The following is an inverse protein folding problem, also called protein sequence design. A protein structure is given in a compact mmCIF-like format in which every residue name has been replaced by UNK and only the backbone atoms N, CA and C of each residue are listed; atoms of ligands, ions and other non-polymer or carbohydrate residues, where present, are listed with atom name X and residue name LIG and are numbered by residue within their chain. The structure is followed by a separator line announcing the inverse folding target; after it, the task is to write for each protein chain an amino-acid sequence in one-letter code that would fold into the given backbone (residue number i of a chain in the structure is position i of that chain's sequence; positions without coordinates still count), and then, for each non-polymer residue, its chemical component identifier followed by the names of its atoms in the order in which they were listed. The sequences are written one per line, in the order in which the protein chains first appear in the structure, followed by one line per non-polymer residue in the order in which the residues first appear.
data_IF_236214754472
#
_entry.id   IF_236214754472
#
_cell.length_a   1.000
_cell.length_b   1.000
_cell.length_c   1.000
_cell.angle_alpha   90.00
_cell.angle_beta   90.00
_cell.angle_gamma   90.00
#
_symmetry.space_group_name_H-M   'P 1'
#
loop_
_entity.id
_entity.type
_entity.pdbx_description
1 polymer ?
#
# COMPACT_ATOMS: atom_id res chain seq x y z
N UNK A 1 -6.84 9.63 -14.85
CA UNK A 1 -5.72 10.81 -15.16
C UNK A 1 -4.60 10.18 -15.33
N UNK A 2 -4.03 10.71 -16.54
CA UNK A 2 -2.25 10.58 -16.62
C UNK A 2 -1.39 11.12 -16.87
N UNK A 3 -1.22 11.43 -15.20
CA UNK A 3 -0.63 12.12 -14.35
C UNK A 3 -0.02 12.22 -12.93
N UNK A 4 1.06 12.37 -12.80
CA UNK A 4 1.44 12.04 -11.30
C UNK A 4 1.93 13.30 -11.10
N UNK A 5 2.04 13.22 -9.71
CA UNK A 5 2.56 14.86 -8.72
C UNK A 5 3.69 14.36 -7.86
N UNK A 6 4.69 15.41 -7.19
CA UNK A 6 5.85 14.90 -6.84
C UNK A 6 5.85 16.50 -6.29
N UNK A 7 5.71 16.85 -5.49
CA UNK A 7 5.37 18.10 -4.53
C UNK A 7 5.41 19.44 -5.38
N UNK A 8 4.07 19.12 -5.84
CA UNK A 8 2.85 20.18 -7.10
C UNK A 8 3.66 20.14 -8.16
N UNK A 9 4.76 19.53 -8.63
CA UNK A 9 5.06 19.14 -9.86
C UNK A 9 4.63 18.00 -10.45
N UNK A 10 4.09 18.35 -11.29
CA UNK A 10 3.30 17.54 -12.77
C UNK A 10 3.88 16.93 -13.52
N UNK A 11 3.60 15.23 -13.51
CA UNK A 11 4.38 14.58 -14.70
C UNK A 11 3.66 13.74 -15.02
N UNK A 12 3.43 13.56 -16.59
CA UNK A 12 2.98 12.71 -17.11
C UNK A 12 3.60 11.31 -17.29
N UNK A 13 2.51 10.01 -17.52
CA UNK A 13 2.39 9.10 -17.19
C UNK A 13 2.05 8.52 -18.36
N UNK A 14 1.56 8.99 -19.08
CA UNK A 14 0.56 7.99 -20.58
C UNK A 14 1.61 6.99 -21.17
N UNK A 15 3.17 7.25 -20.91
CA UNK A 15 4.21 6.41 -21.90
C UNK A 15 4.52 5.64 -21.41
N UNK A 16 4.19 5.57 -19.91
CA UNK A 16 4.54 3.90 -19.06
C UNK A 16 4.55 2.76 -19.84
N UNK A 17 4.96 1.89 -19.86
CA UNK A 17 5.11 0.28 -20.23
C UNK A 17 4.25 -0.31 -19.74
N UNK A 18 2.69 -0.14 -19.42
CA UNK A 18 1.72 -0.82 -18.36
C UNK A 18 -0.24 -0.17 -19.11
N UNK A 19 -0.28 -1.40 -18.64
CA UNK A 19 -1.71 -1.25 -19.39
C UNK A 19 -2.51 -0.30 -18.56
N UNK A 20 -2.15 -0.01 -17.72
CA UNK A 20 -2.98 1.30 -16.70
C UNK A 20 -2.11 2.09 -16.18
N UNK A 21 -1.35 3.13 -17.30
CA UNK A 21 -0.79 4.18 -17.28
C UNK A 21 -1.68 5.77 -16.54
N UNK A 22 -2.23 5.29 -15.59
CA UNK A 22 -3.52 6.17 -15.47
C UNK A 22 -3.79 6.28 -13.85
N UNK A 23 -3.33 7.29 -13.15
CA UNK A 23 -4.40 7.11 -11.81
C UNK A 23 -5.88 7.46 -11.54
N UNK A 24 -6.50 6.52 -10.69
CA UNK A 24 -7.66 7.12 -10.48
C UNK A 24 -7.74 7.32 -9.29
N UNK A 25 -9.14 8.59 -8.86
CA UNK A 25 -9.40 9.13 -7.62
C UNK A 25 -10.64 8.14 -7.06
N UNK A 26 -10.72 7.95 -6.00
CA UNK A 26 -11.69 7.58 -5.34
C UNK A 26 -11.96 7.78 -4.11
N UNK A 27 -13.10 8.10 -3.53
CA UNK A 27 -13.33 8.65 -2.75
C UNK A 27 -13.20 7.43 -1.45
N UNK A 28 -12.91 7.82 -0.43
CA UNK A 28 -12.42 6.31 1.11
C UNK A 28 -14.12 5.93 1.22
N UNK A 29 -14.89 6.99 1.42
CA UNK A 29 -16.18 5.93 1.89
C UNK A 29 -16.66 5.10 0.47
N UNK A 30 -16.35 5.53 -0.69
CA UNK A 30 -16.89 4.40 -1.73
C UNK A 30 -15.94 3.42 -1.37
N UNK A 31 -14.71 3.37 -1.23
CA UNK A 31 -13.48 2.57 -1.28
C UNK A 31 -14.32 1.34 -0.19
N UNK A 32 -14.19 2.16 1.52
CA UNK A 32 -14.61 1.15 2.12
C UNK A 32 -15.61 0.54 1.75
N UNK A 33 -17.00 1.25 1.06
CA UNK A 33 -18.19 0.50 1.11
C UNK A 33 -17.79 -0.72 -0.20
N UNK A 34 -17.07 -0.58 -1.09
CA UNK A 34 -16.67 -2.01 -1.66
C UNK A 34 -16.22 -2.60 -1.29
N UNK A 35 -15.33 -1.91 -0.08
CA UNK A 35 -14.44 -3.59 0.40
C UNK A 35 -15.42 -4.07 1.82
N UNK A 36 -16.79 -3.63 2.30
CA UNK A 36 -17.56 -3.88 2.93
C UNK A 36 -18.03 -4.94 2.34
N UNK A 37 -18.94 -5.08 1.25
CA UNK A 37 -19.52 -5.66 0.58
C UNK A 37 -18.59 -6.87 0.16
N UNK A 38 -17.45 -6.49 -0.27
CA UNK A 38 -16.74 -7.80 -0.74
C UNK A 38 -16.39 -8.81 0.92
N UNK A 39 -16.33 -8.46 1.61
CA UNK A 39 -16.11 -9.12 3.13
C UNK A 39 -17.46 -9.89 3.33
N UNK A 40 -18.79 -9.25 2.92
CA UNK A 40 -19.68 -9.44 3.48
C UNK A 40 -20.06 -10.86 2.58
N UNK A 41 -19.51 -11.03 1.14
CA UNK A 41 -19.51 -11.82 -0.15
C UNK A 41 -19.04 -13.23 0.43
N UNK A 42 -17.34 -12.88 1.26
CA UNK A 42 -16.80 -13.64 1.72
C UNK A 42 -17.26 -14.38 3.37
N UNK A 43 -18.11 -13.78 3.70
CA UNK A 43 -18.82 -14.49 5.21
C UNK A 43 -17.75 -14.16 6.62
N UNK A 44 -16.72 -13.01 6.01
CA UNK A 44 -16.08 -12.98 7.44
C UNK A 44 -17.00 -11.97 8.27
N UNK A 45 -16.51 -12.39 9.36
CA UNK A 45 -17.56 -11.16 10.25
C UNK A 45 -16.92 -10.26 10.63
N UNK A 46 -17.54 -8.62 10.64
CA UNK A 46 -16.82 -7.56 10.86
C UNK A 46 -17.79 -6.87 12.68
N UNK A 47 -17.10 -7.03 13.61
CA UNK A 47 -17.41 -6.92 15.07
C UNK A 47 -17.28 -5.67 15.15
N UNK A 48 -18.34 -4.93 15.03
CA UNK A 48 -18.37 -3.07 15.40
C UNK A 48 -19.07 -3.00 16.69
N UNK A 49 -18.07 -1.54 16.80
CA UNK A 49 -18.18 -1.13 18.05
C UNK A 49 -17.69 -1.79 19.62
N UNK A 50 -16.79 -2.92 18.59
CA UNK A 50 -15.85 -3.27 19.67
C UNK A 50 -14.35 -2.75 19.79
N UNK A 51 -13.82 -1.91 20.89
CA UNK A 51 -12.39 -1.82 21.04
C UNK A 51 -11.68 -3.27 21.55
N UNK A 52 -10.47 -2.96 20.34
CA UNK A 52 -9.33 -3.45 21.57
C UNK A 52 -8.54 -2.85 22.54
N UNK A 53 -8.83 -3.47 23.35
CA UNK A 53 -7.98 -2.56 24.88
C UNK A 53 -6.91 -3.36 25.53
N UNK A 54 -6.48 -4.58 24.39
CA UNK A 54 -5.65 -4.76 24.47
C UNK A 54 -5.30 -6.33 24.45
N UNK A 55 -3.78 -7.09 24.37
CA UNK A 55 -3.73 -8.59 24.36
C UNK A 55 -2.78 -9.27 25.20
N UNK A 56 -2.75 -10.51 24.77
CA UNK A 56 -1.70 -11.25 25.51
C UNK A 56 -1.39 -12.42 24.87
N UNK A 57 -0.21 -13.20 24.74
CA UNK A 57 0.16 -14.15 23.77
C UNK A 57 0.54 -15.58 24.11
N UNK A 58 0.58 -16.06 23.52
CA UNK A 58 1.79 -17.34 23.55
C UNK A 58 1.70 -18.15 22.67
N UNK A 59 2.61 -19.58 22.54
CA UNK A 59 3.00 -20.25 21.43
C UNK A 59 1.85 -20.87 20.66
N UNK A 60 0.82 -20.92 21.26
CA UNK A 60 -0.36 -21.26 20.33
C UNK A 60 -1.32 -20.22 19.75
N UNK A 61 -1.39 -19.00 20.35
CA UNK A 61 -2.37 -17.96 19.84
C UNK A 61 -2.28 -16.45 20.38
N UNK A 62 -3.23 -15.74 20.35
CA UNK A 62 -3.49 -14.32 21.32
C UNK A 62 -4.71 -14.57 21.56
N UNK A 63 -4.78 -14.01 23.23
CA UNK A 63 -6.52 -13.45 23.51
C UNK A 63 -6.48 -12.17 23.28
N UNK A 64 -7.45 -11.69 22.46
CA UNK A 64 -7.32 -9.91 22.46
C UNK A 64 -8.76 -9.79 23.34
N UNK A 65 -8.58 -9.02 24.41
CA UNK A 65 -9.68 -8.33 25.63
C UNK A 65 -10.19 -7.02 24.61
N UNK A 66 -11.42 -7.08 24.43
CA UNK A 66 -12.15 -6.34 24.02
C UNK A 66 -12.89 -5.47 25.21
N UNK A 67 -13.74 -3.83 24.63
CA UNK A 67 -13.91 -3.05 25.43
C UNK A 67 -15.56 -3.43 26.20
N UNK A 68 -16.27 -4.42 25.75
CA UNK A 68 -17.08 -4.67 26.76
C UNK A 68 -16.97 -5.99 27.24
N UNK A 69 -15.52 -5.95 28.01
CA UNK A 69 -15.25 -6.84 28.80
C UNK A 69 -14.97 -8.61 27.98
N UNK A 70 -15.31 -9.13 27.17
CA UNK A 70 -15.16 -10.32 26.22
C UNK A 70 -13.79 -10.50 26.19
N UNK A 71 -13.60 -11.21 25.70
CA UNK A 71 -11.93 -11.55 24.96
C UNK A 71 -12.25 -12.81 23.42
N UNK A 72 -11.38 -12.49 22.41
CA UNK A 72 -11.29 -13.35 21.02
C UNK A 72 -9.80 -14.23 21.55
N UNK A 73 -10.11 -15.77 21.09
CA UNK A 73 -9.14 -16.60 20.72
C UNK A 73 -8.88 -16.77 19.33
N UNK A 74 -7.33 -16.13 19.26
CA UNK A 74 -7.21 -16.12 17.79
C UNK A 74 -5.58 -16.57 17.58
N UNK A 75 -5.12 -17.14 16.65
CA UNK A 75 -3.64 -17.63 16.03
C UNK A 75 -2.87 -16.71 15.80
N UNK A 76 -3.24 -15.44 15.44
CA UNK A 76 -2.39 -14.39 15.22
C UNK A 76 -3.29 -12.92 15.25
N UNK A 77 -2.73 -11.96 16.08
CA UNK A 77 -3.34 -10.81 15.37
C UNK A 77 -2.54 -9.82 14.88
N UNK A 78 -3.70 -9.26 13.68
CA UNK A 78 -2.90 -8.20 13.29
C UNK A 78 -3.23 -6.67 13.59
N UNK A 79 -2.23 -6.04 13.85
CA UNK A 79 -2.84 -4.39 14.19
C UNK A 79 -2.97 -3.65 12.94
N UNK A 80 -4.08 -2.89 12.55
CA UNK A 80 -4.51 -2.17 11.00
C UNK A 80 -5.03 -1.10 11.90
N UNK A 81 -5.15 -0.42 13.29
CA UNK A 81 -5.75 0.74 14.08
C UNK A 81 -4.56 1.64 13.89
N UNK A 82 -4.46 1.79 12.87
CA UNK A 82 -3.66 3.14 12.86
C UNK A 82 -2.37 4.18 13.44
N UNK A 83 -2.29 5.18 13.19
CA UNK A 83 -1.09 5.50 13.62
C UNK A 83 -0.37 5.81 14.98
N UNK A 84 -1.76 5.79 15.89
CA UNK A 84 -1.57 5.83 17.48
C UNK A 84 -1.91 4.45 18.17
N UNK A 85 -1.71 3.21 17.15
CA UNK A 85 -1.85 1.47 17.26
C UNK A 85 -1.75 1.33 19.21
N UNK A 86 -3.03 0.45 19.18
CA UNK A 86 -2.96 0.27 20.45
C UNK A 86 -2.24 -1.12 20.72
N UNK A 87 -2.39 -2.07 19.58
CA UNK A 87 -1.68 -3.38 18.89
C UNK A 87 -0.60 -3.18 19.01
N UNK A 88 0.03 -2.30 18.37
CA UNK A 88 1.82 -1.69 18.00
C UNK A 88 2.55 -1.74 19.29
N UNK A 89 1.91 -0.82 20.27
CA UNK A 89 2.30 -0.15 21.45
C UNK A 89 2.47 -1.75 22.55
N UNK A 90 0.84 -2.05 22.59
CA UNK A 90 1.16 -3.37 23.74
C UNK A 90 1.68 -4.69 23.21
N UNK A 91 2.41 -4.75 22.08
CA UNK A 91 3.13 -5.58 21.13
C UNK A 91 4.76 -5.56 21.85
N UNK A 92 4.93 -4.21 22.28
CA UNK A 92 6.81 -3.40 22.79
C UNK A 92 7.35 -2.81 21.49
N UNK A 93 6.76 -2.68 20.25
CA UNK A 93 7.37 -2.91 19.11
C UNK A 93 7.44 -1.29 19.48
N UNK A 94 8.69 -0.66 19.02
CA UNK A 94 9.08 1.25 19.05
C UNK A 94 8.78 1.26 17.77
N UNK A 95 8.42 2.72 17.47
CA UNK A 95 7.72 3.58 16.49
C UNK A 95 9.12 4.58 15.97
N UNK A 96 9.71 4.29 15.52
CA UNK A 96 11.25 5.28 15.16
C UNK A 96 10.99 6.48 14.08
N UNK A 97 11.36 7.44 14.38
CA UNK A 97 11.40 8.76 13.22
C UNK A 97 11.21 10.05 13.60
N UNK A 98 9.97 10.56 13.11
CA UNK A 98 10.59 12.25 13.54
C UNK A 98 8.82 12.72 13.86
N UNK A 99 8.98 13.55 14.61
CA UNK A 99 8.06 14.52 15.79
C UNK A 99 7.42 15.17 14.36
N UNK A 100 6.15 15.52 14.53
CA UNK A 100 5.24 16.80 13.81
C UNK A 100 5.70 17.73 13.89
N UNK A 101 6.28 18.50 12.52
CA UNK A 101 6.65 20.05 12.72
C UNK A 101 5.24 20.77 12.36
N UNK A 102 4.04 20.25 11.90
CA UNK A 102 3.04 21.47 11.24
C UNK A 102 1.91 20.40 11.52
N UNK A 103 0.84 20.89 12.42
CA UNK A 103 -0.29 20.37 12.27
C UNK A 103 -1.65 20.47 11.47
N UNK A 104 -3.03 20.22 10.84
CA UNK A 104 -4.04 20.81 10.28
C UNK A 104 -5.04 20.46 10.46
N UNK A 105 -5.83 21.07 10.58
CA UNK A 105 -7.44 20.71 10.80
C UNK A 105 -8.14 20.51 9.49
N UNK A 106 -8.48 19.40 9.68
CA UNK A 106 -9.57 19.02 8.11
C UNK A 106 -10.68 18.94 8.52
N UNK A 107 -11.59 19.18 7.42
CA UNK A 107 -13.60 18.97 7.94
C UNK A 107 -14.30 19.12 6.91
N UNK A 108 -15.44 18.66 6.78
CA UNK A 108 -16.49 18.85 5.99
C UNK A 108 -17.36 19.40 6.69
N UNK A 109 -18.05 20.64 6.42
CA UNK A 109 -18.96 21.53 6.86
C UNK A 109 -20.14 22.04 5.77
N UNK A 110 -21.02 22.31 6.74
CA UNK A 110 -21.96 23.31 5.60
C UNK A 110 -21.17 24.95 5.88
N UNK A 111 -21.73 25.94 5.05
CA UNK A 111 -21.29 26.97 5.01
C UNK A 111 -22.32 28.12 4.88
N UNK A 112 -22.60 29.18 5.68
CA UNK A 112 -24.47 30.32 5.19
C UNK A 112 -23.26 31.08 3.79
N UNK A 113 -22.09 31.38 3.88
CA UNK A 113 -21.42 31.91 2.42
C UNK A 113 -20.43 31.10 1.96
N UNK A 114 -20.46 30.53 0.83
CA UNK A 114 -19.97 29.90 0.21
C UNK A 114 -18.37 30.91 -0.48
N UNK A 115 -17.13 29.97 0.45
CA UNK A 115 -15.71 30.61 0.14
C UNK A 115 -15.58 31.17 -1.74
N UNK A 116 -14.88 31.37 -1.74
CA UNK A 116 -13.96 31.21 -3.02
C UNK A 116 -12.77 29.93 -2.86
N UNK A 117 -12.99 28.80 -3.79
CA UNK A 117 -12.46 27.30 -3.77
C UNK A 117 -10.65 27.91 -3.97
N UNK A 118 -9.98 27.33 -3.39
CA UNK A 118 -8.92 27.13 -4.11
C UNK A 118 -7.91 26.71 -2.91
N UNK A 119 -6.38 27.06 -3.17
CA UNK A 119 -4.96 26.93 -2.46
C UNK A 119 -5.21 28.40 -1.47
N UNK A 120 -4.97 27.91 -0.21
CA UNK A 120 -4.92 29.24 0.66
C UNK A 120 -3.21 28.83 1.45
N UNK A 121 -2.75 29.72 2.16
CA UNK A 121 -1.35 29.79 2.62
C UNK A 121 -1.29 28.54 4.03
N UNK A 122 -0.93 27.45 3.39
CA UNK A 122 -0.64 26.41 4.31
C UNK A 122 -2.46 25.32 3.99
N UNK A 123 -3.01 25.48 3.28
CA UNK A 123 -3.80 24.43 3.23
C UNK A 123 -4.69 24.94 1.70
N UNK A 124 -5.59 24.34 2.07
CA UNK A 124 -7.10 25.17 1.05
C UNK A 124 -8.48 24.75 1.43
N UNK A 125 -9.35 25.12 0.56
CA UNK A 125 -10.83 25.12 0.80
C UNK A 125 -11.41 24.67 -0.65
N UNK A 126 -12.29 23.75 -0.32
CA UNK A 126 -13.02 23.03 -2.26
C UNK A 126 -14.63 22.56 -1.98
N UNK A 127 -15.09 22.08 -2.60
CA UNK A 127 -15.84 21.43 -2.43
C UNK A 127 -16.13 19.90 -1.94
N UNK A 128 -17.10 19.62 -1.24
CA UNK A 128 -16.95 18.18 -0.93
C UNK A 128 -18.45 17.81 -1.43
N UNK A 129 -18.77 16.20 -0.43
CA UNK A 129 -19.95 15.89 -0.92
C UNK A 129 -21.18 16.29 -0.65
N UNK A 130 -22.21 16.11 -1.27
CA UNK A 130 -23.37 16.77 -0.84
C UNK A 130 -23.66 18.42 -0.93
N UNK A 131 -23.14 19.58 -0.94
CA UNK A 131 -22.49 20.64 -1.51
C UNK A 131 -22.14 20.97 -0.39
N UNK A 132 -21.66 20.19 0.63
CA UNK A 132 -20.70 20.82 1.88
C UNK A 132 -19.13 21.02 1.37
N UNK A 133 -18.45 21.97 2.31
CA UNK A 133 -17.17 22.54 1.59
C UNK A 133 -15.88 21.56 2.82
N UNK A 134 -15.34 21.00 1.62
CA UNK A 134 -14.02 20.97 2.47
C UNK A 134 -12.52 21.47 3.13
N UNK A 135 -12.49 21.71 4.10
CA UNK A 135 -11.71 22.64 4.41
C UNK A 135 -10.24 22.10 5.40
N UNK A 136 -9.18 22.38 4.41
CA UNK A 136 -7.59 21.70 4.87
C UNK A 136 -6.87 23.02 5.54
N UNK A 137 -6.26 23.14 6.64
CA UNK A 137 -6.08 24.38 7.18
C UNK A 137 -4.81 24.67 8.20
N UNK A 138 -3.39 25.09 8.35
CA UNK A 138 -2.52 25.10 8.77
C UNK A 138 -2.92 25.89 10.42
N UNK A 139 -2.56 24.62 11.35
CA UNK A 139 -2.69 25.26 12.77
C UNK A 139 -1.38 25.59 13.27
N UNK A 140 -1.93 26.85 14.45
CA UNK A 140 -0.29 27.17 14.75
C UNK A 140 0.52 26.66 15.30
N UNK A 141 0.04 25.34 16.41
CA UNK A 141 0.60 24.09 17.41
C UNK A 141 0.59 22.96 16.54
N UNK A 142 1.67 22.85 16.02
CA UNK A 142 1.82 20.87 15.66
C UNK A 142 1.88 19.97 16.28
N UNK A 143 1.60 19.91 17.67
CA UNK A 143 1.45 18.97 18.88
C UNK A 143 0.19 19.06 19.35
N UNK A 144 -0.67 19.24 19.05
CA UNK A 144 -1.92 19.50 19.36
C UNK A 144 -2.54 18.11 19.59
N UNK A 145 -3.32 17.62 20.55
CA UNK A 145 -3.89 16.33 20.95
C UNK A 145 -5.13 16.12 21.12
N UNK A 146 -5.77 17.55 21.58
CA UNK A 146 -6.94 17.41 22.12
C UNK A 146 -8.30 16.89 20.58
N UNK A 147 -8.89 16.17 20.86
CA UNK A 147 -10.29 16.89 19.91
C UNK A 147 -10.48 18.37 19.04
N UNK A 148 -10.49 18.34 18.09
CA UNK A 148 -11.10 19.44 17.26
C UNK A 148 -12.46 19.66 17.25
N UNK A 149 -12.67 20.96 17.40
CA UNK A 149 -14.08 21.47 17.66
C UNK A 149 -14.29 22.61 16.53
N UNK A 150 -15.76 22.56 16.33
CA UNK A 150 -16.06 23.58 15.19
C UNK A 150 -15.53 24.87 15.39
N UNK A 151 -15.01 25.19 16.57
CA UNK A 151 -14.94 26.34 16.77
C UNK A 151 -12.94 26.24 16.82
N UNK A 152 -12.47 25.68 16.63
CA UNK A 152 -10.76 25.73 16.25
C UNK A 152 -11.31 26.13 14.79
N UNK A 153 -11.84 25.08 14.04
CA UNK A 153 -11.98 25.16 12.45
C UNK A 153 -12.21 26.26 12.40
N UNK A 154 -13.56 27.46 13.05
CA UNK A 154 -13.64 28.73 12.69
C UNK A 154 -12.59 29.51 12.85
N UNK A 155 -11.99 29.66 13.96
CA UNK A 155 -11.09 30.33 13.89
C UNK A 155 -9.58 30.15 12.95
N UNK A 156 -9.52 29.08 12.71
CA UNK A 156 -8.53 28.43 11.56
C UNK A 156 -8.99 29.58 10.70
N UNK A 157 -10.38 29.30 9.58
CA UNK A 157 -10.92 30.15 8.75
C UNK A 157 -10.68 31.38 8.79
N UNK A 158 -11.08 31.95 10.20
CA UNK A 158 -10.58 33.36 10.32
C UNK A 158 -9.31 33.86 9.85
N UNK A 159 -8.66 33.21 11.02
CA UNK A 159 -6.49 33.19 10.35
C UNK A 159 -6.62 33.26 8.98
N UNK A 160 -6.88 32.50 8.48
CA UNK A 160 -6.54 32.21 6.93
C UNK A 160 -7.55 33.31 5.94
N UNK A 161 -8.74 33.15 6.30
CA UNK A 161 -9.73 33.67 5.23
C UNK A 161 -10.42 34.79 5.63
N UNK A 162 -10.13 35.42 6.95
CA UNK A 162 -10.76 36.78 7.12
C UNK A 162 -12.19 36.38 8.04
N UNK A 163 -13.01 35.07 7.57
CA UNK A 163 -14.05 35.27 8.00
C UNK A 163 -14.62 33.77 8.21
N UNK A 164 -14.89 32.97 9.07
CA UNK A 164 -15.58 31.56 9.14
C UNK A 164 -16.55 31.19 8.03
N UNK A 165 -17.07 32.08 7.53
CA UNK A 165 -17.70 32.16 6.41
C UNK A 165 -19.51 31.28 6.88
N UNK A 166 -19.59 31.45 8.26
CA UNK A 166 -20.73 30.54 9.14
C UNK A 166 -20.77 29.39 8.85
N UNK A 167 -19.27 28.87 8.77
CA UNK A 167 -19.63 27.12 8.95
C UNK A 167 -20.07 26.87 9.94
N UNK A 168 -21.18 25.95 9.46
CA UNK A 168 -21.66 24.73 10.69
C UNK A 168 -22.15 23.24 10.53
N UNK A 169 -22.93 22.75 11.06
CA UNK A 169 -23.43 21.40 10.93
C UNK A 169 -21.72 20.15 10.31
N UNK A 170 -20.92 20.44 11.12
CA UNK A 170 -19.59 19.21 10.21
C UNK A 170 -20.01 18.01 10.66
N UNK A 171 -19.61 17.34 9.20
CA UNK A 171 -20.01 15.80 8.91
C UNK A 171 -19.24 15.19 9.80
N UNK A 172 -17.52 15.57 9.67
CA UNK A 172 -16.42 15.09 10.79
C UNK A 172 -15.79 16.76 11.00
N UNK A 173 -14.91 16.57 11.97
CA UNK A 173 -13.52 17.43 11.98
C UNK A 173 -12.59 16.84 12.59
N UNK A 174 -11.33 16.62 11.63
CA UNK A 174 -9.82 15.79 12.53
C UNK A 174 -9.08 16.42 12.07
N UNK A 175 -7.74 16.32 13.09
CA UNK A 175 -6.18 17.13 13.43
C UNK A 175 -5.50 15.55 12.24
N UNK A 176 -4.84 15.88 11.72
CA UNK A 176 -3.55 15.11 11.03
C UNK A 176 -2.42 15.83 11.23
N UNK A 177 -1.20 15.03 11.14
CA UNK A 177 0.29 16.05 11.67
C UNK A 177 1.03 15.42 10.02
N UNK A 178 2.66 16.08 10.09
CA UNK A 178 3.01 15.72 8.88
C UNK A 178 4.40 14.59 9.58
N UNK A 179 3.77 14.05 11.34
CA UNK A 179 4.61 13.08 12.03
C UNK A 179 4.91 11.91 10.83
N UNK A 180 6.24 11.85 11.45
CA UNK A 180 6.64 10.56 10.20
C UNK A 180 7.10 9.31 10.75
N UNK A 181 6.92 8.32 10.95
CA UNK A 181 7.57 7.04 11.71
C UNK A 181 7.26 5.98 11.03
N UNK A 182 8.14 5.06 11.80
CA UNK A 182 7.77 3.31 11.18
C UNK A 182 8.19 2.54 12.44
N UNK A 183 7.84 1.76 12.64
CA UNK A 183 7.45 0.53 13.56
C UNK A 183 9.04 0.19 13.24
N UNK A 184 9.66 -0.67 14.02
CA UNK A 184 11.01 -0.99 14.18
C UNK A 184 11.25 -2.90 13.30
N UNK A 185 9.71 -3.16 13.85
CA UNK A 185 9.83 -4.28 13.32
C UNK A 185 8.16 -4.58 13.31
N UNK A 186 7.53 -5.52 12.10
CA UNK A 186 6.21 -5.61 11.30
C UNK A 186 5.76 -6.77 12.27
N UNK A 187 6.98 -7.66 12.84
CA UNK A 187 5.80 -8.59 14.25
C UNK A 187 6.86 -8.76 15.21
N UNK A 188 5.66 -9.37 16.32
CA UNK A 188 6.25 -9.31 17.88
C UNK A 188 5.38 -10.87 18.01
N UNK A 189 6.35 -12.25 18.19
CA UNK A 189 5.73 -13.42 17.98
C UNK A 189 4.09 -13.77 17.02
N UNK A 190 3.57 -13.74 17.91
CA UNK A 190 1.80 -13.86 16.60
C UNK A 190 1.16 -12.70 16.48
N UNK A 191 2.12 -11.54 16.92
CA UNK A 191 1.17 -10.12 16.41
C UNK A 191 2.01 -9.33 15.38
N UNK A 192 1.15 -8.86 14.50
CA UNK A 192 2.15 -8.24 13.63
C UNK A 192 1.09 -6.61 12.96
N UNK A 193 2.16 -6.25 12.33
CA UNK A 193 1.19 -4.31 12.28
C UNK A 193 1.21 -4.18 10.67
N UNK A 194 0.23 -3.42 10.23
CA UNK A 194 0.08 -2.97 9.04
C UNK A 194 -0.56 -1.84 8.79
N UNK A 195 -0.06 -1.22 7.63
CA UNK A 195 -0.57 0.47 7.48
C UNK A 195 -0.14 0.96 8.30
N UNK A 196 -0.85 2.02 8.95
CA UNK A 196 -0.49 3.03 9.43
C UNK A 196 -0.04 2.84 11.10
N UNK A 197 -0.19 1.50 11.16
CA UNK A 197 0.04 1.03 12.35
C UNK A 197 1.54 0.47 12.23
N UNK A 198 2.26 0.41 11.15
CA UNK A 198 3.50 -0.04 10.88
C UNK A 198 4.49 1.55 10.56
N UNK A 199 3.15 2.02 9.65
CA UNK A 199 3.77 3.17 9.27
C UNK A 199 3.33 4.44 8.80
N UNK A 200 3.25 5.49 9.13
CA UNK A 200 2.53 6.80 9.19
C UNK A 200 3.38 8.11 9.03
N UNK A 201 2.84 8.89 8.20
CA UNK A 201 3.51 10.09 7.05
C UNK A 201 2.20 10.90 6.68
N UNK A 202 2.39 12.30 6.23
CA UNK A 202 1.66 13.12 5.99
C UNK A 202 1.14 12.58 4.73
N UNK A 203 -0.05 13.22 4.62
CA UNK A 203 -1.32 12.47 3.49
C UNK A 203 -0.72 13.26 2.39
N UNK A 204 0.40 13.52 1.68
CA UNK A 204 0.78 13.99 0.21
C UNK A 204 0.96 13.06 -0.48
N UNK A 205 0.56 13.03 -1.81
CA UNK A 205 0.36 12.28 -2.82
C UNK A 205 -0.12 10.80 -2.81
N UNK A 206 -0.97 10.96 -2.04
CA UNK A 206 -2.00 9.35 -1.76
C UNK A 206 -1.66 8.32 -1.63
N UNK A 207 0.01 8.13 -1.01
CA UNK A 207 0.28 7.21 -0.87
C UNK A 207 0.20 5.99 0.10
N UNK A 208 -0.08 6.89 1.78
CA UNK A 208 -0.88 5.72 2.76
C UNK A 208 -1.34 4.45 2.51
N UNK A 209 -2.63 5.31 1.98
CA UNK A 209 -3.71 3.90 1.97
C UNK A 209 -2.96 3.26 0.88
N UNK A 210 -2.82 3.15 -0.23
CA UNK A 210 -2.00 2.15 -1.13
C UNK A 210 -0.56 1.63 -0.65
N UNK A 211 -0.28 2.14 0.22
CA UNK A 211 1.17 1.08 1.00
C UNK A 211 0.46 0.22 2.09
N UNK A 212 -0.46 0.54 2.59
CA UNK A 212 -1.09 -0.22 3.29
C UNK A 212 -1.96 -0.94 2.72
N UNK A 213 -2.89 -1.19 1.81
CA UNK A 213 -3.19 -2.12 1.10
C UNK A 213 -2.33 -3.53 0.42
N UNK A 214 -1.25 -2.71 0.03
CA UNK A 214 0.28 -3.48 -0.49
C UNK A 214 0.71 -4.61 0.98
N UNK A 215 0.50 -4.33 1.91
CA UNK A 215 0.64 -4.42 3.16
C UNK A 215 -0.18 -5.65 3.29
N UNK A 216 -1.50 -5.56 3.22
CA UNK A 216 -2.29 -6.62 3.23
C UNK A 216 -2.80 -7.82 2.74
N UNK A 217 -1.97 -7.54 1.06
CA UNK A 217 -2.00 -8.37 0.02
C UNK A 217 -0.90 -8.81 0.49
N UNK A 218 0.63 -8.58 0.56
CA UNK A 218 1.37 -8.92 0.87
C UNK A 218 1.63 -10.18 1.96
N UNK A 219 0.72 -10.01 3.48
CA UNK A 219 0.65 -10.20 4.17
C UNK A 219 -0.39 -11.80 4.43
N UNK A 220 -1.54 -11.29 3.59
CA UNK A 220 -2.45 -12.19 3.74
C UNK A 220 -1.93 -14.07 3.11
N UNK A 221 -1.71 -13.90 2.16
CA UNK A 221 -2.07 -15.09 1.70
C UNK A 221 -0.24 -16.17 2.66
N UNK A 222 0.32 -15.49 3.04
CA UNK A 222 1.20 -15.66 3.92
C UNK A 222 0.87 -16.12 5.03
N UNK A 223 0.11 -15.59 5.58
CA UNK A 223 -0.82 -15.90 6.62
C UNK A 223 -1.95 -16.96 6.64
N UNK A 224 -2.48 -17.20 5.29
CA UNK A 224 -3.20 -18.33 5.44
C UNK A 224 -2.49 -19.46 5.29
N UNK A 225 -1.25 -19.36 4.66
CA UNK A 225 -0.16 -20.53 4.10
C UNK A 225 -0.05 -21.09 5.50
N UNK A 226 0.84 -20.37 6.48
CA UNK A 226 1.26 -20.48 7.76
C UNK A 226 0.03 -21.37 9.22
N UNK A 227 -0.98 -20.42 8.90
CA UNK A 227 -2.58 -20.96 9.34
C UNK A 227 -2.99 -22.49 8.86
N UNK A 228 -2.37 -22.76 7.71
CA UNK A 228 -3.29 -24.11 6.65
C UNK A 228 -1.87 -24.56 7.48
N UNK A 229 -0.71 -24.57 7.95
CA UNK A 229 0.69 -25.80 8.14
C UNK A 229 1.49 -25.70 6.65
N UNK A 230 1.04 -25.29 5.28
CA UNK A 230 1.38 -25.59 4.21
C UNK A 230 2.69 -24.88 4.56
N UNK A 231 3.26 -23.88 5.08
CA UNK A 231 4.48 -23.13 5.13
C UNK A 231 5.07 -22.78 6.11
N UNK A 232 6.24 -22.68 7.00
CA UNK A 232 6.67 -22.60 8.18
C UNK A 232 6.28 -21.09 8.74
N UNK A 233 6.22 -20.92 10.06
CA UNK A 233 6.31 -19.81 10.69
C UNK A 233 7.28 -18.50 9.95
N UNK A 234 8.72 -19.17 9.76
CA UNK A 234 9.66 -18.25 9.31
C UNK A 234 9.00 -17.32 7.48
N UNK A 235 7.84 -18.15 6.85
CA UNK A 235 7.66 -17.46 5.58
C UNK A 235 6.71 -16.08 6.09
N UNK A 236 6.43 -15.57 7.60
CA UNK A 236 6.23 -14.04 8.09
C UNK A 236 7.42 -13.20 8.50
N UNK A 237 8.42 -13.95 8.18
CA UNK A 237 10.04 -12.82 8.45
C UNK A 237 9.73 -12.34 7.18
N UNK A 238 9.41 -12.67 6.15
CA UNK A 238 9.83 -12.43 4.46
C UNK A 238 8.60 -10.91 4.65
N UNK A 239 7.80 -10.92 5.37
CA UNK A 239 6.32 -9.67 5.59
C UNK A 239 7.06 -8.40 5.54
N UNK A 240 8.40 -8.46 7.05
CA UNK A 240 8.71 -7.20 6.96
C UNK A 240 9.99 -7.40 6.09
N UNK A 241 10.82 -7.73 5.69
CA UNK A 241 11.90 -7.60 4.82
C UNK A 241 11.45 -7.03 3.58
N UNK A 242 10.59 -7.25 3.19
CA UNK A 242 10.07 -6.73 1.77
C UNK A 242 9.37 -5.39 2.26
N UNK A 243 8.73 -5.18 3.17
CA UNK A 243 7.37 -4.50 3.18
C UNK A 243 8.20 -3.04 3.87
N UNK A 244 9.09 -3.50 5.18
CA UNK A 244 9.65 -2.29 5.18
C UNK A 244 10.52 -1.84 4.57
N UNK A 245 11.33 -1.97 3.81
CA UNK A 245 12.37 -1.30 3.06
C UNK A 245 11.45 -0.15 1.99
N UNK A 246 9.85 -0.79 1.53
CA UNK A 246 9.39 -0.03 0.58
C UNK A 246 8.75 0.99 1.52
N UNK A 247 7.99 0.87 2.53
CA UNK A 247 7.55 2.32 3.41
C UNK A 247 8.60 3.14 3.78
N UNK A 248 9.80 2.51 4.29
CA UNK A 248 10.86 3.56 4.43
C UNK A 248 11.17 4.91 3.07
N UNK A 249 10.85 4.07 1.96
CA UNK A 249 11.06 4.79 0.95
C UNK A 249 9.94 5.70 0.49
N UNK A 250 8.65 5.42 1.01
CA UNK A 250 7.61 6.43 1.36
C UNK A 250 7.69 7.62 1.88
N UNK A 251 8.52 7.50 3.25
CA UNK A 251 7.98 7.92 3.85
C UNK A 251 9.69 9.11 3.60
N UNK A 252 10.45 8.91 3.49
CA UNK A 252 11.27 9.93 3.05
C UNK A 252 10.41 10.23 1.46
N UNK A 253 10.09 9.91 0.62
CA UNK A 253 9.36 10.67 -0.36
C UNK A 253 8.27 11.36 -0.49
N UNK A 254 7.96 11.32 1.34
CA UNK A 254 6.75 12.37 1.61
C UNK A 254 7.26 13.17 2.24
N UNK A 255 8.32 13.32 2.84
CA UNK A 255 9.28 14.24 3.73
C UNK A 255 9.81 14.92 2.65
N UNK A 256 10.45 14.64 1.53
CA UNK A 256 11.54 15.26 0.53
C UNK A 256 9.94 16.32 -0.40
N UNK A 257 8.58 15.91 -0.37
CA UNK A 257 7.62 16.31 -0.94
C UNK A 257 7.29 17.43 0.06
N UNK A 258 7.80 17.33 1.12
CA UNK A 258 6.81 18.43 2.14
C UNK A 258 8.12 19.87 1.94
N UNK A 259 9.09 18.94 1.81
CA UNK A 259 10.09 20.12 2.11
C UNK A 259 10.16 21.04 0.63
N UNK A 260 9.52 20.67 -1.03
CA UNK A 260 9.32 21.26 -2.03
C UNK A 260 8.24 22.07 -1.61
N UNK A 261 7.16 21.68 -0.75
CA UNK A 261 6.12 22.32 -0.49
C UNK A 261 5.64 23.68 0.13
N UNK A 262 7.23 24.28 0.60
CA UNK A 262 7.75 25.05 1.74
C UNK A 262 7.99 26.22 0.66
N UNK A 263 7.29 27.69 1.22
CA UNK A 263 6.88 28.88 0.30
C UNK A 263 8.22 29.85 0.55
N UNK A 264 9.19 29.54 1.17
CA UNK A 264 10.47 30.20 1.57
C UNK A 264 11.31 30.16 0.14
N UNK A 265 12.51 31.63 -0.06
CA UNK A 265 12.92 31.50 -1.33
C UNK A 265 13.85 30.49 -1.71
N UNK A 266 14.27 29.82 -0.24
CA UNK A 266 15.09 28.53 -0.58
C UNK A 266 14.50 27.60 -1.22
N UNK A 267 13.48 26.71 -0.71
CA UNK A 267 12.83 26.28 -1.08
C UNK A 267 11.65 26.25 -2.58
N UNK A 268 12.02 27.30 -2.93
CA UNK A 268 11.19 27.87 -4.47
C UNK A 268 12.17 27.36 -5.28
N UNK A 269 13.53 28.21 -5.34
CA UNK A 269 14.53 27.76 -5.84
C UNK A 269 14.93 26.67 -6.10
N UNK A 270 15.24 25.40 -4.78
CA UNK A 270 14.98 24.58 -5.08
C UNK A 270 13.99 23.19 -6.03
N UNK A 271 12.82 23.56 -5.72
CA UNK A 271 11.28 23.09 -6.49
C UNK A 271 11.73 23.78 -8.21
N UNK A 272 12.23 24.66 -8.21
CA UNK A 272 12.25 25.14 -9.81
C UNK A 272 13.45 24.40 -10.07
N UNK A 273 14.17 24.22 -9.59
CA UNK A 273 15.47 22.88 -10.24
C UNK A 273 15.11 21.65 -10.35
N UNK A 274 14.30 20.85 -9.67
CA UNK A 274 13.43 19.89 -9.43
C UNK A 274 12.81 20.01 -10.72
N UNK A 275 11.67 21.15 -10.55
CA UNK A 275 11.22 20.99 -12.29
C UNK A 275 11.50 20.88 -13.43
N UNK A 276 13.02 21.58 -13.45
CA UNK A 276 13.90 21.56 -14.54
C UNK A 276 13.97 19.86 -14.45
N UNK A 277 14.34 19.09 -13.80
CA UNK A 277 15.03 17.98 -13.44
C UNK A 277 13.96 16.77 -14.37
N UNK A 278 12.69 17.08 -13.58
CA UNK A 278 11.63 16.30 -14.12
C UNK A 278 11.17 16.29 -15.16
N UNK A 279 11.09 17.56 -16.23
CA UNK A 279 11.29 17.90 -17.58
C UNK A 279 11.90 16.58 -18.50
N UNK A 280 12.85 15.77 -18.10
CA UNK A 280 13.72 14.99 -18.76
C UNK A 280 13.33 13.40 -18.03
N UNK A 281 13.00 12.68 -19.59
CA UNK A 281 12.58 11.68 -19.05
C UNK A 281 12.88 10.55 -18.29
N UNK A 282 14.45 10.29 -17.76
CA UNK A 282 14.51 9.71 -17.27
C UNK A 282 14.28 9.48 -15.84
N UNK A 283 14.69 11.09 -14.91
CA UNK A 283 14.15 11.23 -13.77
C UNK A 283 12.23 11.29 -14.14
N UNK A 284 11.85 11.85 -14.72
CA UNK A 284 10.55 11.90 -14.77
C UNK A 284 9.95 10.70 -14.29
N UNK A 285 10.55 9.17 -15.26
CA UNK A 285 10.05 8.18 -15.45
C UNK A 285 10.32 7.29 -13.95
N UNK A 286 11.73 7.96 -13.06
CA UNK A 286 11.84 7.05 -12.08
C UNK A 286 11.02 7.16 -10.80
N UNK A 287 10.70 9.05 -10.53
CA UNK A 287 10.23 9.79 -9.88
C UNK A 287 8.23 8.91 -10.12
N UNK A 288 8.26 9.34 -10.81
CA UNK A 288 6.04 8.61 -11.11
C UNK A 288 6.17 7.61 -11.43
N UNK A 289 7.12 6.03 -11.63
CA UNK A 289 7.12 4.81 -11.15
C UNK A 289 7.40 4.92 -9.20
N UNK A 290 8.00 5.30 -8.64
CA UNK A 290 8.03 5.47 -7.35
C UNK A 290 6.88 5.59 -6.97
N UNK A 291 6.50 7.13 -7.05
CA UNK A 291 4.85 6.77 -6.55
C UNK A 291 3.91 6.18 -6.84
N UNK A 292 3.98 5.78 -8.22
CA UNK A 292 2.66 4.69 -8.75
C UNK A 292 3.33 3.07 -8.04
N UNK A 293 4.43 2.72 -7.51
CA UNK A 293 4.29 1.66 -6.68
C UNK A 293 5.24 0.66 -8.11
N UNK A 294 5.15 1.11 -9.11
CA UNK A 294 5.69 0.19 -9.96
C UNK A 294 7.51 0.00 -10.09
N UNK A 295 7.70 0.63 -9.56
CA UNK A 295 9.24 0.36 -9.56
C UNK A 295 9.38 -0.39 -8.08
N UNK A 296 8.68 -1.00 -7.28
CA UNK A 296 9.23 -1.96 -6.52
C UNK A 296 9.59 -3.25 -7.16
N UNK A 297 10.49 -3.45 -5.99
CA UNK A 297 11.26 -4.90 -6.33
C UNK A 297 11.68 -5.06 -4.78
N UNK A 298 11.29 -6.70 -4.79
CA UNK A 298 11.74 -7.22 -3.58
C UNK A 298 12.80 -7.79 -3.51
N UNK A 299 13.86 -7.82 -2.52
CA UNK A 299 15.10 -8.36 -3.04
C UNK A 299 14.76 -9.94 -2.82
N UNK A 300 15.13 -10.66 -3.86
CA UNK A 300 15.07 -11.92 -3.87
C UNK A 300 16.30 -12.84 -4.32
N UNK A 301 17.35 -12.00 -4.14
CA UNK A 301 18.79 -12.47 -4.64
C UNK A 301 19.13 -12.04 -6.28
N UNK A 302 20.29 -12.68 -6.78
CA UNK A 302 20.10 -12.23 -8.00
C UNK A 302 19.54 -13.15 -9.15
N UNK A 303 19.48 -12.69 -10.40
CA UNK A 303 19.00 -13.03 -11.54
C UNK A 303 17.83 -12.35 -12.31
N UNK A 304 17.00 -12.92 -13.31
CA UNK A 304 16.45 -12.00 -14.21
C UNK A 304 16.45 -10.35 -13.59
N UNK A 305 15.74 -9.39 -14.38
CA UNK A 305 15.52 -7.97 -13.94
C UNK A 305 13.74 -8.42 -13.77
N UNK A 306 12.86 -9.12 -14.10
CA UNK A 306 11.44 -9.70 -13.52
C UNK A 306 11.55 -10.35 -11.80
N UNK A 307 12.63 -10.68 -11.23
CA UNK A 307 12.71 -11.26 -10.41
C UNK A 307 12.50 -10.34 -8.84
N UNK A 308 11.84 -10.54 -7.96
CA UNK A 308 10.99 -9.40 -7.21
C UNK A 308 9.78 -8.35 -7.42
N UNK A 309 10.07 -8.39 -8.45
CA UNK A 309 8.94 -7.15 -9.15
C UNK A 309 7.27 -7.76 -9.24
N UNK A 310 6.46 -7.24 -9.76
CA UNK A 310 5.18 -7.15 -10.05
C UNK A 310 5.38 -7.80 -11.37
N UNK A 311 4.25 -8.95 -11.65
CA UNK A 311 4.21 -9.48 -13.36
C UNK A 311 3.23 -8.43 -13.89
N UNK A 312 3.88 -8.11 -14.65
CA UNK A 312 3.24 -7.44 -16.07
C UNK A 312 1.89 -8.03 -16.36
N UNK A 313 0.89 -7.20 -16.29
CA UNK A 313 -0.37 -7.73 -17.07
C UNK A 313 -0.79 -7.89 -18.10
N UNK A 314 -0.06 -8.60 -19.02
CA UNK A 314 0.01 -9.32 -20.62
C UNK A 314 -1.19 -9.85 -20.62
N UNK A 315 -1.43 -10.30 -22.01
CA UNK A 315 -2.44 -11.17 -22.99
C UNK A 315 -1.59 -12.09 -23.31
N UNK A 316 -1.80 -13.02 -22.37
CA UNK A 316 -0.91 -14.48 -22.91
C UNK A 316 -2.06 -15.26 -23.71
N UNK A 317 -1.49 -16.11 -24.93
CA UNK A 317 -2.14 -16.89 -25.61
C UNK A 317 -1.96 -18.33 -24.84
N UNK A 318 -3.40 -19.06 -24.60
CA UNK A 318 -3.07 -20.37 -24.22
C UNK A 318 -4.01 -21.48 -24.96
N UNK A 319 -4.16 -22.45 -25.30
CA UNK A 319 -4.99 -23.73 -25.95
C UNK A 319 -6.37 -23.24 -25.76
N UNK A 320 -6.83 -22.76 -24.69
CA UNK A 320 -8.20 -22.11 -25.18
C UNK A 320 -8.79 -20.95 -24.99
N UNK A 321 -7.86 -20.26 -25.25
CA UNK A 321 -7.46 -18.73 -26.17
C UNK A 321 -6.95 -17.73 -24.98
N UNK A 322 -7.22 -16.59 -25.29
CA UNK A 322 -6.22 -15.35 -24.18
C UNK A 322 -6.62 -15.19 -23.27
N UNK A 323 -5.55 -15.56 -22.39
CA UNK A 323 -6.06 -14.73 -20.72
C UNK A 323 -5.09 -13.79 -20.30
N UNK A 324 -5.83 -13.13 -19.63
CA UNK A 324 -4.64 -11.92 -18.81
C UNK A 324 -4.18 -12.37 -17.33
N UNK A 325 -2.94 -12.14 -17.09
CA UNK A 325 -2.40 -12.68 -16.09
C UNK A 325 -3.10 -12.10 -14.90
N UNK A 326 -2.72 -11.22 -14.81
CA UNK A 326 -4.33 -10.45 -13.42
C UNK A 326 -5.23 -11.26 -13.11
N UNK A 327 -6.04 -11.45 -14.43
CA UNK A 327 -7.61 -12.72 -13.82
C UNK A 327 -6.79 -14.10 -13.54
N UNK A 328 -5.87 -14.39 -13.78
CA UNK A 328 -5.38 -15.95 -12.98
C UNK A 328 -5.06 -15.38 -11.70
N UNK A 329 -5.28 -14.42 -11.47
CA UNK A 329 -4.59 -14.20 -9.57
C UNK A 329 -5.71 -13.87 -8.77
N UNK A 330 -6.81 -13.75 -9.21
CA UNK A 330 -8.81 -13.31 -8.85
C UNK A 330 -9.02 -14.36 -7.65
N UNK A 331 -8.55 -15.42 -7.98
CA UNK A 331 -8.16 -16.48 -6.36
C UNK A 331 -7.29 -16.72 -5.26
N UNK A 332 -6.26 -15.89 -5.62
CA UNK A 332 -5.26 -15.82 -4.80
C UNK A 332 -4.10 -16.90 -4.74
N UNK A 333 -4.31 -17.70 -5.64
CA UNK A 333 -3.37 -18.83 -5.75
C UNK A 333 -1.94 -18.05 -6.82
N UNK A 334 -0.94 -18.74 -6.30
CA UNK A 334 0.38 -18.74 -6.84
C UNK A 334 0.32 -19.22 -8.33
N UNK A 335 0.60 -18.80 -9.45
CA UNK A 335 1.16 -18.94 -11.01
C UNK A 335 2.13 -19.02 -11.27
N UNK A 336 2.53 -20.67 -12.11
CA UNK A 336 3.48 -21.08 -12.49
C UNK A 336 3.22 -20.29 -14.43
N UNK A 337 3.73 -19.77 -14.94
CA UNK A 337 3.20 -19.33 -15.85
C UNK A 337 4.45 -20.29 -17.02
N UNK A 338 4.10 -20.85 -17.72
CA UNK A 338 5.10 -21.81 -18.76
C UNK A 338 4.97 -21.04 -19.97
N UNK A 339 6.31 -20.23 -20.84
CA UNK A 339 6.94 -20.01 -21.58
C UNK A 339 7.84 -20.42 -22.77
N UNK A 340 7.75 -21.99 -22.40
CA UNK A 340 8.54 -22.67 -23.29
C UNK A 340 8.05 -24.23 -23.97
N UNK A 341 8.25 -25.29 -24.03
CA UNK A 341 7.71 -25.95 -24.43
C UNK A 341 6.55 -27.15 -23.60
N UNK A 342 5.09 -26.45 -23.88
CA UNK A 342 3.97 -27.58 -22.97
C UNK A 342 4.21 -28.27 -22.59
N UNK A 343 4.33 -28.55 -21.32
CA UNK A 343 4.19 -29.43 -20.42
C UNK A 343 5.79 -30.07 -19.99
N UNK A 344 6.63 -29.01 -20.30
CA UNK A 344 8.17 -28.87 -19.37
C UNK A 344 8.44 -28.63 -18.67
N UNK A 345 7.30 -28.55 -17.19
CA UNK A 345 7.65 -28.26 -16.47
C UNK A 345 6.90 -28.94 -15.03
N UNK A 346 7.49 -29.79 -14.24
CA UNK A 346 6.82 -30.63 -13.65
C UNK A 346 6.76 -30.18 -12.07
N UNK A 347 5.09 -29.77 -11.40
CA UNK A 347 5.09 -28.90 -10.54
C UNK A 347 4.05 -30.35 -9.34
N UNK A 348 4.01 -31.43 -10.09
CA UNK A 348 3.19 -32.68 -9.44
C UNK A 348 2.71 -32.52 -7.91
N UNK A 349 4.04 -32.59 -6.84
CA UNK A 349 3.79 -31.95 -5.76
C UNK A 349 3.53 -30.56 -5.29
N UNK A 350 3.39 -29.76 -6.13
CA UNK A 350 2.34 -28.91 -5.46
C UNK A 350 1.42 -28.55 -6.45
N UNK A 351 0.91 -29.01 -7.20
CA UNK A 351 -0.34 -29.09 -8.12
C UNK A 351 -1.43 -28.83 -7.87
N UNK A 352 -1.98 -29.21 -6.30
CA UNK A 352 -2.90 -28.87 -5.64
C UNK A 352 -2.90 -27.05 -5.02
N UNK A 353 -2.12 -26.36 -5.09
CA UNK A 353 -1.42 -25.26 -4.35
C UNK A 353 -1.13 -23.99 -5.32
N UNK A 354 -0.36 -24.32 -6.37
CA UNK A 354 0.28 -23.80 -7.65
C UNK A 354 -0.37 -24.40 -8.97
N UNK A 355 -0.74 -23.10 -9.48
CA UNK A 355 -1.91 -23.04 -10.86
C UNK A 355 -0.63 -23.13 -11.93
N UNK A 356 -0.56 -24.57 -12.82
CA UNK A 356 0.28 -24.20 -14.00
C UNK A 356 -0.52 -23.81 -15.34
N UNK A 357 0.12 -22.58 -15.82
CA UNK A 357 -0.43 -22.61 -17.23
C UNK A 357 0.40 -22.40 -18.54
N UNK A 358 0.73 -23.39 -19.63
CA UNK A 358 1.11 -23.58 -20.42
C UNK A 358 0.50 -21.99 -21.68
N UNK A 359 1.31 -21.38 -21.94
CA UNK A 359 1.25 -20.40 -22.46
C UNK A 359 2.38 -19.69 -23.36
N UNK A 360 1.96 -18.65 -24.41
CA UNK A 360 2.70 -18.10 -25.54
C UNK A 360 2.66 -16.44 -24.70
N UNK A 361 3.70 -15.93 -25.14
CA UNK A 361 3.33 -14.22 -25.35
C UNK A 361 4.43 -13.87 -26.42
N UNK A 362 3.58 -13.25 -27.55
CA UNK A 362 4.35 -12.76 -28.93
C UNK A 362 5.13 -11.06 -28.83
N UNK A 363 4.80 -10.60 -27.67
CA UNK A 363 4.98 -8.96 -27.13
C UNK A 363 6.32 -8.67 -26.76
N UNK A 364 6.39 -7.65 -26.73
CA UNK A 364 7.95 -7.00 -26.12
C UNK A 364 8.10 -7.20 -24.51
N UNK A 365 8.89 -7.83 -23.69
CA UNK A 365 8.89 -7.66 -22.18
C UNK A 365 9.56 -6.52 -22.17
N UNK A 366 8.91 -5.48 -21.86
CA UNK A 366 9.01 -4.05 -21.37
C UNK A 366 8.94 -3.92 -19.48
N UNK A 367 9.19 -3.31 -18.72
CA UNK A 367 9.33 -2.88 -17.93
C UNK A 367 9.73 -1.54 -17.13
N UNK A 368 8.26 -0.79 -16.58
CA UNK A 368 8.69 0.36 -15.71
C UNK A 368 9.76 0.73 -15.31
N UNK A 369 10.67 1.96 -15.88
CA UNK A 369 12.04 2.34 -15.27
C UNK A 369 13.04 1.53 -15.93
N UNK A 370 13.28 0.26 -16.50
CA UNK A 370 13.86 -0.86 -16.74
C UNK A 370 13.97 -0.58 -18.23
N UNK A 371 12.54 -0.47 -18.98
CA UNK A 371 12.74 -0.71 -20.42
C UNK A 371 12.37 -2.18 -20.66
N UNK A 372 13.59 -2.27 -21.71
CA UNK A 372 13.00 -3.73 -22.41
C UNK A 372 14.25 -5.02 -21.68
N UNK A 373 13.57 -5.85 -21.10
CA UNK A 373 13.97 -7.28 -20.34
C UNK A 373 14.15 -8.15 -21.33
N UNK A 374 14.96 -9.26 -21.24
CA UNK A 374 14.88 -10.58 -21.79
C UNK A 374 13.62 -10.99 -21.89
N UNK A 375 13.12 -11.93 -22.20
CA UNK A 375 12.25 -12.64 -22.52
C UNK A 375 12.23 -14.32 -21.93
N UNK A 376 11.39 -14.11 -20.26
CA UNK A 376 11.87 -15.51 -20.07
C UNK A 376 11.21 -16.55 -20.35
N UNK A 377 11.25 -17.78 -20.31
CA UNK A 377 10.81 -18.95 -21.01
C UNK A 377 10.17 -19.63 -19.43
N UNK A 378 9.99 -18.94 -18.53
CA UNK A 378 8.42 -19.51 -16.89
C UNK A 378 8.87 -18.07 -16.42
N UNK A 379 7.49 -18.26 -15.53
CA UNK A 379 7.59 -17.31 -15.06
C UNK A 379 6.69 -18.11 -13.51
N UNK A 380 7.70 -17.69 -12.12
CA UNK A 380 6.51 -18.38 -11.31
C UNK A 380 6.03 -17.28 -9.85
N UNK A 381 4.43 -16.56 -10.35
CA UNK A 381 4.02 -15.15 -9.47
C UNK A 381 3.11 -15.40 -8.53
N UNK A 382 3.86 -14.85 -7.06
CA UNK A 382 2.99 -14.90 -5.98
C UNK A 382 1.62 -14.74 -5.90
N UNK A 383 0.94 -15.08 -4.94
CA UNK A 383 -0.63 -14.57 -5.11
C UNK A 383 -1.02 -13.01 -4.97
N UNK A 384 0.53 -12.24 -4.27
CA UNK A 384 0.33 -10.82 -4.51
C UNK A 384 0.95 -10.24 -5.62
N UNK A 385 1.13 -11.19 -6.62
CA UNK A 385 1.46 -10.65 -7.94
C UNK A 385 2.83 -10.04 -8.42
N UNK A 386 3.77 -10.50 -7.02
CA UNK A 386 5.09 -10.10 -7.56
C UNK A 386 5.83 -12.09 -7.60
N UNK A 387 6.64 -11.52 -9.07
CA UNK A 387 7.67 -13.02 -9.34
C UNK A 387 8.41 -13.68 -8.22
N UNK A 388 7.81 -14.58 -8.06
CA UNK A 388 9.45 -15.29 -7.37
C UNK A 388 10.39 -16.17 -7.74
N UNK A 389 9.95 -16.42 -8.96
CA UNK A 389 11.13 -17.47 -9.91
C UNK A 389 11.17 -16.67 -11.51
N UNK A 390 12.07 -17.11 -12.56
CA UNK A 390 11.85 -16.71 -13.66
C UNK A 390 12.93 -17.85 -14.11
N UNK A 391 12.56 -18.60 -15.03
CA UNK A 391 12.68 -19.80 -16.28
C UNK A 391 13.93 -19.17 -17.42
N UNK A 392 14.93 -19.79 -17.38
CA UNK A 392 15.41 -19.10 -18.52
C UNK A 392 16.40 -20.43 -19.82
N UNK A 393 14.97 -20.89 -19.94
CA UNK A 393 15.10 -22.33 -20.90
C UNK A 393 15.33 -23.51 -19.91
N UNK A 394 16.00 -23.53 -18.45
CA UNK A 394 15.82 -24.39 -17.66
C UNK A 394 14.91 -24.54 -16.16
N UNK A 395 14.80 -25.37 -15.89
CA UNK A 395 14.03 -25.48 -14.24
C UNK A 395 14.74 -25.55 -13.24
N UNK A 396 15.86 -24.98 -13.66
CA UNK A 396 17.01 -25.00 -12.23
C UNK A 396 16.48 -24.16 -11.11
N UNK A 397 16.23 -23.86 -9.87
CA UNK A 397 16.17 -23.09 -8.77
C UNK A 397 14.51 -23.43 -8.69
N UNK A 398 13.55 -23.74 -9.55
CA UNK A 398 12.45 -23.83 -9.37
C UNK A 398 11.70 -24.51 -8.38
N UNK A 399 12.15 -25.65 -7.63
CA UNK A 399 11.82 -26.44 -6.78
C UNK A 399 11.94 -25.78 -5.34
N UNK A 400 12.92 -24.99 -5.21
CA UNK A 400 13.56 -24.09 -4.13
C UNK A 400 12.37 -23.04 -4.09
N UNK A 401 12.49 -22.37 -5.25
CA UNK A 401 11.26 -21.59 -5.16
C UNK A 401 10.00 -21.89 -4.42
N UNK A 402 9.50 -23.12 -5.20
CA UNK A 402 8.44 -23.83 -5.27
C UNK A 402 8.10 -23.58 -3.49
N UNK A 403 9.37 -24.76 -3.15
CA UNK A 403 9.74 -24.88 -1.45
C UNK A 403 9.58 -23.61 -0.46
N UNK A 404 10.03 -22.65 -0.83
CA UNK A 404 10.42 -21.44 -0.10
C UNK A 404 8.86 -21.06 0.06
N UNK A 405 8.32 -20.64 -1.06
CA UNK A 405 7.10 -19.58 -0.61
C UNK A 405 6.04 -20.23 -0.98
N UNK A 406 5.63 -21.66 -0.89
CA UNK A 406 4.51 -22.46 -0.79
C UNK A 406 4.74 -23.65 -0.15
N UNK A 407 5.80 -23.92 0.40
CA UNK A 407 5.82 -25.01 1.77
C UNK A 407 6.56 -26.49 0.81
N UNK A 408 6.97 -27.15 1.80
CA UNK A 408 7.09 -28.45 1.35
C UNK A 408 6.63 -29.39 0.11
N UNK A 409 7.15 -30.16 -0.54
CA UNK A 409 6.20 -31.16 -1.51
C UNK A 409 5.36 -31.98 -0.68
N UNK A 410 4.47 -32.09 -1.29
CA UNK A 410 3.48 -33.63 -0.59
C UNK A 410 3.57 -34.81 -0.82
N UNK A 411 4.24 -35.52 -0.26
CA UNK A 411 4.24 -36.91 -0.33
C UNK A 411 3.59 -37.47 -0.74
N UNK A 412 2.87 -38.05 -1.62
CA UNK A 412 2.17 -39.33 -1.23
C UNK A 412 2.23 -39.61 -0.72
N UNK A 413 1.11 -40.03 0.23
CA UNK A 413 1.01 -41.20 1.44
C UNK A 413 0.99 -42.48 0.52
N UNK A 414 2.28 -43.73 1.00
CA UNK A 414 1.43 -44.61 0.32
C UNK A 414 0.38 -45.31 0.57
#
# INVERSE_FOLDING_TARGET
MQVQAFGGVRMDISDFPTRRNYGMALLQSDFERIMSGWIDELGVPILREREVTGFTQDDSGVDVALSDGTSLRARFLVGCDGGRSVVRKAAGIDFAGWDPTTCWIHAEVEMEELPEFGLRGGGGIGPAEEGRVGVTLIEPEANRTDEPTLEDLRAALIRVDGTDHGAHSPRFIARFTDMTRQAVAYRSGRVLVAGDAAHVHAPIGGQGLNIGVQDAVNLGWKLAQVISGTSPLSLLDTYQAERHPVAARVLRNTMAQRALGATDARSVALRDTVVELLRMDEPRKHIAAMIAGLDIAYDLGEGHPLLGRRMPDLDLATVDGTVRVFSLLHEAKPVLINLGDAGGLDIGPWADRVQLVDASYAGTWELPVLGEVGAPTAVLVRPDGHVAWVGDGTDAGLREALTTWFGNEVRERP
#
